data_IF_660299347464
#
_entry.id   IF_660299347464
#
_cell.length_a   1.000
_cell.length_b   1.000
_cell.length_c   1.000
_cell.angle_alpha   90.00
_cell.angle_beta   90.00
_cell.angle_gamma   90.00
#
_symmetry.space_group_name_H-M   'P 1'
#
loop_
_entity.id
_entity.type
_entity.pdbx_description
1 polymer ?
#
# COMPACT_ATOMS: atom_id res chain seq x y z
N UNK A 1 86.45 -19.23 17.60
CA UNK A 1 84.99 -18.54 17.94
C UNK A 1 84.42 -18.91 17.02
N UNK A 2 83.36 -19.51 17.30
CA UNK A 2 81.76 -19.82 16.08
C UNK A 2 80.87 -18.31 16.11
N UNK A 3 80.90 -17.75 15.31
CA UNK A 3 79.98 -16.64 14.98
C UNK A 3 78.51 -17.30 14.53
N UNK A 4 77.52 -17.25 16.00
CA UNK A 4 76.28 -17.27 15.78
C UNK A 4 75.28 -16.70 14.62
N UNK A 5 75.29 -16.98 13.83
CA UNK A 5 74.61 -16.42 12.09
C UNK A 5 72.88 -16.17 13.43
N UNK A 6 72.67 -15.01 13.52
CA UNK A 6 71.69 -14.50 14.02
C UNK A 6 70.52 -14.95 12.58
N UNK A 7 69.28 -15.77 13.00
CA UNK A 7 68.49 -16.08 11.73
C UNK A 7 67.48 -15.03 11.52
N UNK A 8 67.69 -14.15 10.67
CA UNK A 8 66.74 -12.73 10.69
C UNK A 8 65.28 -13.90 10.64
N UNK A 9 64.69 -13.53 11.42
CA UNK A 9 63.23 -14.35 11.48
C UNK A 9 62.25 -12.98 10.70
N UNK A 10 61.79 -13.55 9.77
CA UNK A 10 61.18 -12.85 8.69
C UNK A 10 59.38 -12.61 9.08
N UNK A 11 59.16 -11.35 10.25
CA UNK A 11 57.76 -11.56 11.01
C UNK A 11 56.65 -11.18 9.60
N UNK A 12 57.10 -10.60 8.71
CA UNK A 12 56.24 -10.90 7.63
C UNK A 12 55.79 -11.66 6.63
N UNK A 13 56.63 -12.75 6.67
CA UNK A 13 56.01 -14.01 6.10
C UNK A 13 54.87 -14.87 6.98
N UNK A 14 54.79 -14.70 8.20
CA UNK A 14 54.21 -15.17 9.62
C UNK A 14 52.70 -14.26 9.55
N UNK A 15 52.60 -12.80 9.23
CA UNK A 15 51.28 -12.36 9.26
C UNK A 15 50.95 -12.50 7.76
N UNK A 16 51.40 -12.41 6.81
CA UNK A 16 51.06 -13.03 5.34
C UNK A 16 49.91 -14.39 5.70
N UNK A 17 51.00 -15.37 6.13
CA UNK A 17 50.25 -16.71 6.42
C UNK A 17 48.91 -16.50 7.35
N UNK A 18 49.05 -15.53 8.43
CA UNK A 18 47.71 -15.52 9.07
C UNK A 18 46.92 -15.21 8.47
N UNK A 19 46.64 -14.11 7.81
CA UNK A 19 46.10 -13.37 6.47
C UNK A 19 45.23 -14.05 6.06
N UNK A 20 46.04 -15.25 4.93
CA UNK A 20 45.66 -15.81 4.29
C UNK A 20 44.29 -16.97 4.91
N UNK A 21 45.16 -17.64 5.86
CA UNK A 21 44.03 -18.57 6.38
C UNK A 21 43.42 -17.75 7.36
N UNK A 22 43.11 -16.36 7.66
CA UNK A 22 41.89 -16.02 7.64
C UNK A 22 40.97 -15.57 6.95
N UNK A 23 41.43 -15.41 5.74
CA UNK A 23 40.77 -14.78 4.71
C UNK A 23 39.90 -16.58 4.25
N UNK A 24 40.58 -17.64 4.22
CA UNK A 24 40.29 -18.58 3.57
C UNK A 24 38.95 -18.92 4.90
N UNK A 25 39.45 -18.84 6.11
CA UNK A 25 37.93 -19.51 7.18
C UNK A 25 36.71 -18.35 7.37
N UNK A 26 37.10 -17.58 6.74
CA UNK A 26 36.10 -16.09 6.84
C UNK A 26 35.32 -16.12 5.32
N UNK A 27 36.32 -16.56 4.19
CA UNK A 27 35.51 -17.16 3.31
C UNK A 27 34.76 -18.23 3.24
N UNK A 28 35.76 -18.95 3.64
CA UNK A 28 34.54 -20.28 3.82
C UNK A 28 32.97 -20.45 5.22
N UNK A 29 33.04 -19.40 5.96
CA UNK A 29 32.17 -19.06 6.81
C UNK A 29 31.12 -18.52 6.03
N UNK A 30 31.63 -17.31 5.19
CA UNK A 30 30.49 -16.75 4.22
C UNK A 30 29.76 -17.67 3.12
N UNK A 31 30.76 -18.28 2.81
CA UNK A 31 29.92 -18.97 1.79
C UNK A 31 29.39 -20.14 2.32
N UNK A 32 29.83 -21.43 3.52
CA UNK A 32 28.80 -21.84 4.32
C UNK A 32 27.92 -20.91 4.93
N UNK A 33 27.30 -19.82 4.99
CA UNK A 33 26.44 -19.05 5.78
C UNK A 33 25.40 -19.16 4.63
N UNK A 34 26.20 -18.48 3.35
CA UNK A 34 25.06 -17.84 1.97
C UNK A 34 24.66 -18.91 1.43
N UNK A 35 25.24 -19.64 1.56
CA UNK A 35 25.02 -21.40 0.47
C UNK A 35 24.18 -22.65 0.86
N UNK A 36 24.39 -22.24 2.15
CA UNK A 36 23.97 -23.80 2.79
C UNK A 36 22.77 -23.33 3.90
N UNK A 37 23.43 -22.41 4.60
CA UNK A 37 22.31 -21.94 6.03
C UNK A 37 21.27 -21.35 5.24
N UNK A 38 21.78 -19.53 5.29
CA UNK A 38 20.79 -18.84 4.18
C UNK A 38 19.69 -19.71 3.36
N UNK A 39 19.83 -20.44 2.22
CA UNK A 39 19.01 -21.47 1.85
C UNK A 39 18.50 -22.58 2.27
N UNK A 40 18.45 -22.12 3.44
CA UNK A 40 17.55 -24.01 4.32
C UNK A 40 16.18 -23.23 4.12
N UNK A 41 15.40 -23.48 3.99
CA UNK A 41 13.72 -23.56 4.07
C UNK A 41 13.50 -24.51 5.20
N UNK A 42 12.41 -24.41 5.72
CA UNK A 42 11.63 -25.45 6.82
C UNK A 42 10.95 -26.46 6.05
N UNK A 43 10.97 -27.56 5.87
CA UNK A 43 10.19 -28.52 5.36
C UNK A 43 8.87 -28.75 4.96
N UNK A 44 7.77 -27.64 5.73
CA UNK A 44 6.26 -26.91 5.54
C UNK A 44 6.46 -26.09 5.02
N UNK A 45 7.03 -25.07 4.56
CA UNK A 45 7.73 -23.71 3.98
C UNK A 45 7.69 -23.99 2.50
N UNK A 46 8.93 -24.82 2.24
CA UNK A 46 9.61 -24.99 1.17
C UNK A 46 8.78 -24.93 -0.28
N UNK A 47 7.54 -26.23 0.07
CA UNK A 47 6.20 -26.07 -1.20
C UNK A 47 5.57 -25.04 -1.62
N UNK A 48 5.27 -24.06 -1.07
CA UNK A 48 4.80 -22.65 -0.97
C UNK A 48 5.84 -21.68 -1.78
N UNK A 49 6.99 -21.73 -1.16
CA UNK A 49 8.21 -20.97 -1.47
C UNK A 49 8.38 -21.53 -2.91
N UNK A 50 8.14 -22.77 -3.54
CA UNK A 50 9.10 -23.38 -4.54
C UNK A 50 7.47 -23.26 -5.88
N UNK A 51 6.64 -22.58 -5.14
CA UNK A 51 5.36 -22.70 -5.90
C UNK A 51 5.19 -21.01 -6.32
N UNK A 52 5.37 -20.02 -5.20
CA UNK A 52 5.44 -18.84 -5.52
C UNK A 52 6.75 -18.47 -6.53
N UNK A 53 8.05 -19.11 -6.49
CA UNK A 53 9.41 -18.97 -7.15
C UNK A 53 8.74 -19.43 -8.84
N UNK A 54 8.21 -20.57 -8.75
CA UNK A 54 7.95 -21.05 -10.05
C UNK A 54 7.32 -20.45 -10.78
N UNK A 55 5.67 -19.48 -9.85
CA UNK A 55 5.08 -18.50 -10.69
C UNK A 55 5.56 -17.47 -11.30
N UNK A 56 5.94 -16.81 -10.59
CA UNK A 56 7.22 -15.31 -10.92
C UNK A 56 8.25 -15.61 -11.47
N UNK A 57 8.50 -16.89 -11.75
CA UNK A 57 9.99 -17.53 -12.02
C UNK A 57 11.26 -17.01 -11.75
N UNK A 58 11.16 -16.26 -10.49
CA UNK A 58 12.47 -15.76 -9.88
C UNK A 58 13.11 -16.71 -8.75
N UNK A 59 14.39 -16.90 -8.48
CA UNK A 59 14.96 -17.48 -7.62
C UNK A 59 15.27 -16.58 -6.49
N UNK A 60 15.00 -17.91 -5.12
CA UNK A 60 15.10 -17.30 -4.15
C UNK A 60 16.54 -16.85 -3.69
N UNK A 61 16.64 -15.66 -3.06
CA UNK A 61 18.42 -15.36 -2.69
C UNK A 61 18.44 -16.00 -1.29
N UNK A 62 17.86 -15.98 -0.24
CA UNK A 62 17.71 -16.45 0.99
C UNK A 62 15.78 -16.42 1.43
N UNK A 63 16.03 -17.72 2.02
CA UNK A 63 15.31 -18.41 3.13
C UNK A 63 14.55 -17.42 3.80
N UNK A 64 13.35 -17.51 3.58
CA UNK A 64 12.25 -16.36 5.06
C UNK A 64 11.82 -17.69 5.59
N UNK A 65 11.86 -16.85 7.22
CA UNK A 65 11.31 -17.29 8.16
C UNK A 65 9.90 -16.87 8.87
N UNK A 66 8.79 -17.72 9.04
CA UNK A 66 7.18 -17.82 9.56
C UNK A 66 7.41 -17.16 11.10
N UNK A 67 6.70 -15.79 11.54
CA UNK A 67 6.42 -16.04 13.12
C UNK A 67 5.17 -16.15 12.99
N UNK A 68 4.11 -17.35 13.90
CA UNK A 68 3.33 -16.88 14.37
C UNK A 68 2.76 -15.83 15.03
N UNK A 69 1.96 -15.37 15.32
CA UNK A 69 1.79 -14.14 16.78
C UNK A 69 0.19 -14.47 17.16
N UNK A 70 0.07 -13.97 18.67
CA UNK A 70 -1.26 -13.81 19.24
C UNK A 70 -1.70 -12.43 18.26
N UNK A 71 -2.80 -12.30 18.46
CA UNK A 71 -3.92 -11.50 17.38
C UNK A 71 -3.52 -10.14 17.63
N UNK A 72 -3.50 -9.72 19.48
CA UNK A 72 -2.91 -8.16 19.34
C UNK A 72 -1.46 -7.70 19.33
N UNK A 73 -0.34 -9.04 19.56
CA UNK A 73 1.01 -8.56 19.08
C UNK A 73 1.08 -8.47 17.82
N UNK A 74 0.34 -9.51 16.62
CA UNK A 74 -0.03 -9.32 15.49
C UNK A 74 -0.18 -7.87 14.72
N UNK A 75 -1.49 -7.18 15.65
CA UNK A 75 -2.07 -6.27 14.84
C UNK A 75 -0.91 -5.25 15.46
N UNK A 76 -0.61 -4.56 16.58
CA UNK A 76 0.77 -4.17 17.08
C UNK A 76 2.05 -3.88 15.94
N UNK A 77 2.53 -4.94 15.25
CA UNK A 77 3.38 -5.27 14.42
C UNK A 77 2.88 -4.95 13.05
N UNK A 78 1.35 -5.01 12.89
CA UNK A 78 1.49 -4.76 11.12
C UNK A 78 0.99 -3.20 11.01
N UNK A 79 0.31 -2.65 12.38
CA UNK A 79 0.75 -1.41 12.45
C UNK A 79 1.75 -0.53 12.67
N UNK A 80 3.05 -0.91 12.71
CA UNK A 80 4.19 -0.53 12.73
C UNK A 80 5.29 -0.70 11.56
N UNK A 81 4.86 -2.01 11.22
CA UNK A 81 5.41 -2.22 9.64
C UNK A 81 4.81 -1.46 8.61
N UNK A 82 4.12 -1.71 8.64
CA UNK A 82 3.08 -0.52 7.44
C UNK A 82 2.67 0.82 7.14
N UNK A 83 2.61 1.16 8.73
CA UNK A 83 3.10 2.71 8.75
C UNK A 83 4.24 2.92 8.37
N UNK A 84 5.10 2.89 8.30
CA UNK A 84 6.78 2.56 8.90
C UNK A 84 6.87 3.45 10.19
N UNK A 85 6.35 3.02 11.63
CA UNK A 85 6.75 3.60 12.61
C UNK A 85 7.92 3.03 13.05
N UNK A 86 9.05 3.28 13.89
CA UNK A 86 9.80 3.31 14.58
C UNK A 86 9.43 2.17 15.28
N UNK A 87 9.88 1.10 16.60
CA UNK A 87 9.75 -0.21 17.17
C UNK A 87 9.11 0.44 18.59
N UNK A 88 9.16 1.94 18.97
CA UNK A 88 8.93 2.45 19.68
C UNK A 88 7.56 3.63 19.86
N UNK A 89 7.03 3.26 18.37
CA UNK A 89 5.53 4.09 17.97
C UNK A 89 6.16 5.75 18.20
N UNK A 90 7.80 6.01 18.10
CA UNK A 90 7.08 7.67 18.29
C UNK A 90 6.24 8.73 17.61
N UNK A 91 6.54 8.46 16.28
CA UNK A 91 5.98 8.92 15.58
C UNK A 91 3.91 9.07 15.56
N UNK A 92 3.54 8.06 16.33
CA UNK A 92 2.12 7.84 16.72
C UNK A 92 1.13 8.86 17.10
N UNK A 93 1.86 9.34 17.67
CA UNK A 93 1.00 10.63 18.53
C UNK A 93 1.07 12.10 17.39
N UNK A 94 2.09 12.60 16.41
CA UNK A 94 2.13 13.65 15.84
C UNK A 94 1.15 13.08 14.78
N UNK A 95 1.30 11.80 14.31
CA UNK A 95 0.80 11.15 13.28
C UNK A 95 -1.16 11.90 13.68
N UNK A 96 -1.49 11.18 14.62
CA UNK A 96 -2.71 11.10 15.05
C UNK A 96 -3.43 12.24 15.08
N UNK A 97 -2.05 13.64 15.46
CA UNK A 97 -2.61 15.20 15.67
C UNK A 97 -2.89 15.55 13.79
N UNK A 98 -2.02 15.06 12.91
CA UNK A 98 -1.89 15.71 11.40
C UNK A 98 -3.55 15.11 10.99
N UNK A 99 -3.86 13.35 11.03
CA UNK A 99 -5.41 13.01 10.62
C UNK A 99 -6.17 13.48 11.50
N UNK A 100 -6.38 13.91 12.42
CA UNK A 100 -7.65 14.87 13.15
C UNK A 100 -7.69 16.09 12.61
N UNK A 101 -6.28 16.70 12.58
CA UNK A 101 -6.61 18.03 11.49
C UNK A 101 -7.28 18.20 10.08
N UNK A 102 -7.11 17.05 9.52
CA UNK A 102 -7.44 16.73 8.32
C UNK A 102 -8.84 15.68 8.44
N UNK A 103 -9.45 15.24 9.54
CA UNK A 103 -10.82 14.72 10.00
C UNK A 103 -10.57 13.36 9.02
N UNK A 104 -9.61 12.27 9.14
CA UNK A 104 -9.20 11.29 8.88
C UNK A 104 -9.59 9.91 10.23
N UNK A 105 -9.17 10.94 11.07
CA UNK A 105 -9.66 9.82 11.92
C UNK A 105 -10.13 11.31 13.61
N UNK A 106 -10.74 10.43 14.68
CA UNK A 106 -11.12 10.81 15.65
C UNK A 106 -10.46 10.67 17.06
N UNK A 107 -10.36 11.15 18.20
CA UNK A 107 -9.98 10.27 19.56
C UNK A 107 -8.11 10.07 19.05
N UNK A 108 -7.74 9.09 20.27
CA UNK A 108 -6.35 8.46 20.45
C UNK A 108 -6.28 7.54 19.18
N UNK A 109 -4.59 7.21 17.76
CA UNK A 109 -4.57 5.99 17.68
C UNK A 109 -3.97 5.32 18.22
N UNK A 110 -4.71 4.26 18.32
CA UNK A 110 -4.38 2.60 18.79
C UNK A 110 -3.47 1.88 18.01
N UNK A 111 -2.68 1.42 18.00
CA UNK A 111 -1.32 0.30 17.30
C UNK A 111 -2.28 -0.70 16.67
N UNK A 112 -3.01 -1.29 17.96
CA UNK A 112 -3.91 -2.61 18.12
C UNK A 112 -5.30 -2.27 17.32
N UNK A 113 -5.71 -1.41 17.73
CA UNK A 113 -6.87 -1.25 16.69
C UNK A 113 -6.76 -0.81 15.01
N UNK A 114 -5.48 -0.08 14.82
CA UNK A 114 -4.76 0.23 13.30
C UNK A 114 -4.84 -1.17 12.65
N UNK A 115 -4.23 -1.91 13.54
CA UNK A 115 -3.95 -3.52 12.75
C UNK A 115 -4.79 -4.33 12.96
N UNK A 116 -6.28 -4.23 13.93
CA UNK A 116 -7.18 -4.97 13.80
C UNK A 116 -7.91 -4.68 12.72
N UNK A 117 -8.07 -3.36 12.79
CA UNK A 117 -8.96 -2.93 11.26
C UNK A 117 -8.41 -3.29 9.64
N UNK A 118 -7.13 -4.13 10.22
CA UNK A 118 -6.89 -4.62 8.16
C UNK A 118 -6.44 -6.19 8.86
N UNK A 119 -7.02 -6.27 9.69
CA UNK A 119 -6.33 -7.96 10.14
C UNK A 119 -6.96 -9.36 9.22
N UNK A 120 -8.13 -8.80 8.17
CA UNK A 120 -9.05 -9.42 7.69
C UNK A 120 -8.47 -9.53 5.92
N UNK A 121 -7.68 -8.48 5.57
CA UNK A 121 -7.34 -8.52 4.52
C UNK A 121 -5.44 -8.64 4.24
N UNK A 122 -5.20 -8.53 5.86
CA UNK A 122 -3.60 -9.03 5.59
C UNK A 122 -3.63 -10.07 6.98
N UNK A 123 -4.29 -11.35 7.15
CA UNK A 123 -3.86 -12.00 8.24
C UNK A 123 -2.59 -13.09 7.92
N UNK A 124 -1.80 -12.71 6.97
CA UNK A 124 -0.45 -13.14 6.79
C UNK A 124 0.31 -12.00 5.93
N UNK A 125 1.77 -11.15 6.53
CA UNK A 125 2.22 -9.76 6.11
C UNK A 125 3.90 -10.62 5.89
N UNK A 126 4.50 -10.15 5.13
CA UNK A 126 5.67 -9.98 4.65
C UNK A 126 5.89 -8.21 5.62
N UNK A 127 6.68 -8.49 6.82
CA UNK A 127 7.45 -7.54 7.22
C UNK A 127 9.39 -7.30 6.85
N UNK A 128 9.39 -5.91 6.01
CA UNK A 128 10.69 -5.61 4.95
C UNK A 128 11.84 -5.44 6.29
N UNK A 129 11.48 -4.38 7.44
CA UNK A 129 12.18 -4.24 8.16
C UNK A 129 13.34 -5.13 9.01
N UNK A 130 12.60 -6.51 8.96
CA UNK A 130 13.38 -7.26 9.52
C UNK A 130 13.23 -8.42 8.48
N UNK A 131 12.64 -8.92 7.20
CA UNK A 131 12.76 -9.73 6.51
C UNK A 131 12.25 -11.39 6.77
N UNK A 132 11.31 -11.01 7.97
CA UNK A 132 10.56 -11.95 8.68
C UNK A 132 8.67 -11.73 7.91
N UNK A 133 8.24 -12.77 7.88
CA UNK A 133 6.88 -13.45 7.61
C UNK A 133 6.31 -13.44 9.19
N UNK A 134 5.06 -12.73 9.12
CA UNK A 134 4.41 -12.45 10.37
C UNK A 134 2.49 -13.57 9.92
N UNK A 135 2.21 -14.14 10.95
CA UNK A 135 0.94 -14.88 10.41
C UNK A 135 0.23 -14.76 12.22
N UNK A 136 -1.11 -14.47 11.93
CA UNK A 136 -2.25 -14.15 12.83
C UNK A 136 -2.36 -15.59 13.22
N UNK A 137 -2.51 -16.51 14.90
CA UNK A 137 -2.65 -17.52 15.48
C UNK A 137 -4.66 -17.29 15.08
N UNK A 138 -4.54 -18.69 14.42
CA UNK A 138 -5.95 -19.23 14.79
C UNK A 138 -7.07 -18.93 13.26
N UNK A 139 -6.17 -18.85 12.33
CA UNK A 139 -6.96 -18.16 10.96
C UNK A 139 -7.01 -19.44 10.30
N UNK A 140 -7.66 -20.31 9.45
CA UNK A 140 -8.43 -20.90 8.70
C UNK A 140 -7.52 -21.55 7.74
N UNK A 141 -6.73 -22.83 7.20
CA UNK A 141 -6.60 -23.45 6.73
C UNK A 141 -6.12 -22.71 5.38
N UNK A 142 -7.67 -22.84 4.53
CA UNK A 142 -7.24 -22.24 2.85
C UNK A 142 -6.68 -20.19 3.06
N UNK A 143 -7.44 -20.07 4.00
CA UNK A 143 -6.96 -18.35 3.79
C UNK A 143 -5.53 -18.08 4.39
N UNK A 144 -5.10 -18.91 5.30
CA UNK A 144 -3.70 -18.83 5.71
C UNK A 144 -2.66 -19.49 4.63
N UNK A 145 -2.89 -20.92 4.20
CA UNK A 145 -2.21 -21.12 2.89
C UNK A 145 -2.27 -19.91 1.80
N UNK A 146 -3.22 -19.18 1.08
CA UNK A 146 -3.35 -18.10 0.23
C UNK A 146 -2.42 -16.97 0.98
N UNK A 147 -2.83 -16.81 1.89
CA UNK A 147 -1.96 -15.14 2.52
C UNK A 147 -0.97 -15.10 2.36
N UNK A 148 -0.27 -16.57 3.13
CA UNK A 148 0.97 -17.24 3.20
C UNK A 148 1.75 -17.14 1.91
N UNK A 149 0.91 -17.25 0.71
CA UNK A 149 1.65 -17.35 -0.76
C UNK A 149 1.96 -16.13 -0.82
N UNK A 150 1.01 -15.07 -0.50
CA UNK A 150 0.99 -13.65 -0.60
C UNK A 150 2.03 -12.90 -0.14
N UNK A 151 2.85 -13.15 1.14
CA UNK A 151 3.83 -12.45 1.86
C UNK A 151 4.83 -13.27 1.54
N UNK A 152 4.91 -14.28 0.93
CA UNK A 152 6.33 -15.08 0.36
C UNK A 152 6.25 -14.56 -0.75
N UNK A 153 5.19 -14.11 -1.90
CA UNK A 153 5.85 -13.65 -3.01
C UNK A 153 5.97 -11.66 -2.98
N UNK A 154 5.77 -11.05 -1.56
CA UNK A 154 5.95 -9.94 -1.52
C UNK A 154 7.43 -10.10 -1.00
N UNK A 155 7.94 -10.96 -0.22
CA UNK A 155 9.15 -10.71 0.48
C UNK A 155 10.02 -11.80 -1.11
N UNK A 156 9.80 -12.15 -1.92
CA UNK A 156 10.73 -12.51 -2.97
C UNK A 156 10.80 -11.51 -3.95
N UNK A 157 9.75 -10.97 -4.10
CA UNK A 157 9.91 -9.34 -4.88
C UNK A 157 10.70 -8.52 -4.71
N UNK A 158 10.89 -8.57 -2.46
CA UNK A 158 11.84 -7.98 -2.38
C UNK A 158 13.42 -7.86 -2.44
N UNK A 159 13.60 -9.26 -2.23
CA UNK A 159 14.49 -9.90 -2.36
C UNK A 159 14.80 -10.09 -4.13
N UNK A 160 14.16 -9.33 -4.91
CA UNK A 160 15.16 -9.22 -5.92
C UNK A 160 14.98 -7.27 -6.68
N UNK A 161 13.73 -7.09 -6.57
CA UNK A 161 13.08 -5.66 -6.66
C UNK A 161 13.97 -4.25 -5.86
N UNK A 162 13.92 -5.09 -4.02
CA UNK A 162 14.14 -4.48 -3.57
C UNK A 162 13.23 -3.37 -3.10
N UNK A 163 12.07 -3.71 -3.43
CA UNK A 163 11.18 -2.31 -3.21
C UNK A 163 11.18 -1.59 -1.84
N UNK A 164 11.33 -2.73 -0.93
CA UNK A 164 11.32 -1.90 0.36
C UNK A 164 12.62 -0.90 0.87
N UNK A 165 13.75 -1.28 0.27
CA UNK A 165 14.57 -0.19 0.36
C UNK A 165 14.34 1.27 -0.39
N UNK A 166 13.57 0.79 -1.52
CA UNK A 166 12.73 2.04 -2.39
C UNK A 166 11.98 3.14 -1.95
N UNK A 167 11.07 2.30 -0.89
CA UNK A 167 9.97 2.92 0.02
C UNK A 167 10.67 3.82 1.27
N UNK A 168 11.24 3.03 1.51
CA UNK A 168 12.34 3.37 2.90
C UNK A 168 13.28 4.70 2.51
N UNK A 169 13.62 4.89 0.66
CA UNK A 169 14.45 6.26 0.62
C UNK A 169 13.79 7.47 1.28
N UNK A 170 14.80 8.09 1.88
CA UNK A 170 13.48 9.60 2.25
C UNK A 170 13.47 10.38 1.13
N UNK A 171 14.30 10.23 -0.53
CA UNK A 171 14.18 10.83 -1.71
C UNK A 171 13.03 10.99 -2.26
N UNK A 172 12.51 9.12 -2.05
CA UNK A 172 11.50 8.60 -2.86
C UNK A 172 9.94 9.29 -2.38
N UNK A 173 9.13 10.13 -3.32
CA UNK A 173 8.00 10.79 -3.17
C UNK A 173 7.09 9.23 -2.00
N UNK A 174 6.59 10.30 -1.12
CA UNK A 174 5.21 9.26 -0.39
C UNK A 174 4.53 8.65 -1.71
N UNK A 175 3.88 9.11 -2.14
CA UNK A 175 2.83 8.61 -3.08
C UNK A 175 3.52 7.75 -4.31
N UNK A 176 4.66 7.98 -4.58
CA UNK A 176 5.45 6.62 -5.06
C UNK A 176 5.49 5.39 -4.40
N UNK A 177 5.90 6.03 -3.14
CA UNK A 177 6.29 4.68 -2.10
C UNK A 177 4.43 3.94 -1.77
N UNK A 178 3.50 4.69 -1.90
CA UNK A 178 2.04 4.15 -1.34
C UNK A 178 1.95 3.18 -2.88
N UNK A 179 1.70 4.19 -3.73
CA UNK A 179 1.47 3.08 -5.57
C UNK A 179 2.58 2.53 -5.66
N UNK A 180 3.50 2.25 -5.40
CA UNK A 180 4.70 1.06 -5.55
C UNK A 180 4.04 -0.18 -4.24
N UNK A 181 3.84 -0.17 -3.12
CA UNK A 181 3.18 -1.29 -2.39
C UNK A 181 2.41 -1.60 -2.65
N UNK A 182 1.02 -0.84 -3.44
CA UNK A 182 -0.12 -1.30 -3.60
C UNK A 182 0.13 -2.04 -4.66
N UNK A 183 1.11 -1.72 -5.64
CA UNK A 183 1.51 -2.73 -6.44
C UNK A 183 2.36 -3.50 -6.56
N UNK A 184 2.78 -3.88 -5.74
CA UNK A 184 3.86 -4.71 -5.27
C UNK A 184 2.82 -6.02 -4.46
N UNK A 185 1.94 -5.56 -3.65
CA UNK A 185 0.80 -6.08 -2.90
C UNK A 185 -0.07 -6.83 -4.14
N UNK A 186 -0.54 -6.04 -5.15
CA UNK A 186 -1.44 -6.59 -6.43
C UNK A 186 -0.67 -7.82 -7.19
N UNK A 187 1.14 -8.05 -7.23
CA UNK A 187 1.63 -8.40 -7.90
C UNK A 187 1.49 -10.13 -7.08
N UNK A 188 1.87 -9.67 -6.04
CA UNK A 188 1.66 -10.66 -4.83
C UNK A 188 0.70 -11.81 -4.72
N UNK A 189 -0.62 -10.62 -4.56
CA UNK A 189 -2.22 -11.55 -5.03
C UNK A 189 -2.41 -12.13 -6.18
N UNK A 190 -1.75 -11.63 -7.25
CA UNK A 190 -1.88 -12.27 -8.69
C UNK A 190 -0.96 -14.12 -8.40
N UNK A 191 -0.09 -13.57 -8.03
CA UNK A 191 0.67 -14.85 -7.94
C UNK A 191 -0.06 -15.83 -6.74
N UNK A 192 -0.54 -15.61 -5.73
CA UNK A 192 -1.48 -16.11 -5.01
C UNK A 192 -2.64 -16.95 -5.04
N UNK A 193 -3.09 -15.83 -6.27
CA UNK A 193 -4.29 -16.45 -6.61
C UNK A 193 -4.27 -17.33 -7.78
N UNK A 194 -2.60 -17.95 -8.18
CA UNK A 194 -2.48 -18.63 -9.52
C UNK A 194 -1.66 -19.66 -8.92
N UNK A 195 -1.28 -19.49 -7.68
CA UNK A 195 -0.05 -20.91 -6.80
C UNK A 195 -1.19 -22.01 -6.20
N UNK A 196 -1.79 -21.19 -5.23
CA UNK A 196 -2.98 -21.90 -4.74
C UNK A 196 -4.09 -22.20 -5.29
N UNK A 197 -4.26 -23.74 -4.96
CA UNK A 197 -5.60 -25.20 -5.58
C UNK A 197 -6.83 -24.85 -4.33
N UNK A 198 -7.44 -23.72 -4.48
CA UNK A 198 -8.85 -23.70 -3.25
C UNK A 198 -9.62 -24.93 -3.77
N UNK A 199 -9.88 -25.47 -2.66
CA UNK A 199 -10.84 -26.72 -2.39
C UNK A 199 -12.38 -26.23 -2.39
N UNK A 200 -12.46 -25.31 -1.85
CA UNK A 200 -13.76 -24.56 -1.58
C UNK A 200 -13.90 -23.71 -2.63
N UNK A 201 -15.50 -23.44 -2.68
CA UNK A 201 -16.13 -22.08 -3.22
C UNK A 201 -15.49 -20.58 -2.83
N UNK A 202 -15.35 -19.70 -3.65
CA UNK A 202 -14.94 -18.54 -3.48
C UNK A 202 -16.32 -17.76 -2.38
N UNK A 203 -17.59 -18.18 -2.03
CA UNK A 203 -18.28 -17.73 -1.36
C UNK A 203 -17.51 -18.20 0.17
N UNK A 204 -17.52 -19.58 0.02
CA UNK A 204 -16.97 -19.74 1.42
C UNK A 204 -15.17 -19.81 2.08
N UNK A 205 -14.99 -19.20 0.87
CA UNK A 205 -13.61 -18.76 0.97
C UNK A 205 -13.65 -17.30 1.51
N UNK A 206 -14.67 -16.15 1.10
CA UNK A 206 -14.94 -14.88 1.43
C UNK A 206 -15.92 -15.29 3.13
N UNK A 207 -16.19 -16.12 3.67
CA UNK A 207 -16.80 -16.51 4.97
C UNK A 207 -15.67 -16.44 5.80
N UNK A 208 -14.25 -17.42 5.30
CA UNK A 208 -13.49 -17.03 6.51
C UNK A 208 -12.75 -15.71 6.38
N UNK A 209 -12.87 -14.62 5.54
CA UNK A 209 -12.76 -13.08 5.40
C UNK A 209 -13.28 -12.71 6.35
N UNK A 210 -14.68 -12.72 6.64
CA UNK A 210 -15.55 -12.35 7.07
C UNK A 210 -15.59 -12.67 8.93
N UNK A 211 -15.19 -13.89 9.02
CA UNK A 211 -15.33 -14.53 10.06
C UNK A 211 -14.30 -13.77 10.96
N UNK A 212 -12.71 -14.02 10.52
CA UNK A 212 -11.61 -13.25 11.01
C UNK A 212 -12.32 -11.57 11.18
N UNK A 213 -12.72 -10.83 10.52
CA UNK A 213 -13.27 -9.47 10.29
C UNK A 213 -14.23 -9.28 11.77
N UNK A 214 -15.06 -10.65 11.88
CA UNK A 214 -15.94 -10.58 12.90
C UNK A 214 -14.70 -10.99 14.12
N UNK A 215 -13.84 -11.49 14.10
CA UNK A 215 -13.26 -12.12 15.17
C UNK A 215 -12.21 -10.65 15.63
N UNK A 216 -12.10 -9.58 15.21
CA UNK A 216 -11.76 -8.19 15.57
C UNK A 216 -11.98 -7.58 16.37
N UNK A 217 -13.45 -7.63 15.98
CA UNK A 217 -14.26 -7.24 17.58
C UNK A 217 -14.64 -5.51 16.78
N UNK A 218 -15.62 -4.81 18.02
CA UNK A 218 -15.31 -3.27 18.46
C UNK A 218 -14.49 -2.63 18.11
N UNK A 219 -13.10 -3.21 18.19
CA UNK A 219 -11.62 -2.49 18.38
C UNK A 219 -11.12 -2.10 16.87
N UNK A 220 -11.38 -2.94 16.12
CA UNK A 220 -11.26 -2.62 14.56
C UNK A 220 -12.20 -1.65 13.89
N UNK A 221 -13.51 -1.60 14.65
CA UNK A 221 -14.24 -0.11 14.80
C UNK A 221 -13.89 1.02 14.47
N UNK A 222 -12.72 1.01 15.54
CA UNK A 222 -12.07 2.57 15.91
C UNK A 222 -10.92 2.94 14.98
N UNK A 223 -10.15 1.69 13.67
CA UNK A 223 -9.55 2.13 13.16
C UNK A 223 -9.69 3.29 11.63
N UNK A 224 -9.09 4.19 12.09
CA UNK A 224 -9.45 5.29 11.12
C UNK A 224 -9.60 4.51 9.10
N UNK A 225 -10.46 4.78 8.79
CA UNK A 225 -10.89 4.07 6.98
C UNK A 225 -9.46 3.97 6.38
N UNK A 226 -8.71 5.22 6.51
CA UNK A 226 -7.09 5.97 5.96
C UNK A 226 -6.26 4.62 6.32
N UNK A 227 -6.23 4.29 7.52
CA UNK A 227 -5.26 3.38 7.57
C UNK A 227 -5.37 1.98 7.76
N UNK A 228 -6.87 1.78 7.63
CA UNK A 228 -7.08 0.51 6.88
C UNK A 228 -6.88 0.24 5.66
N UNK A 229 -7.51 1.24 4.74
CA UNK A 229 -6.70 1.44 3.50
C UNK A 229 -4.72 1.52 2.91
N UNK A 230 -4.67 2.22 3.98
CA UNK A 230 -2.39 2.13 3.76
C UNK A 230 -2.18 0.58 3.90
N UNK A 231 -2.94 -0.19 5.32
CA UNK A 231 -2.52 -1.59 5.67
C UNK A 231 -3.10 -2.36 4.71
N UNK A 232 -3.93 -2.36 4.46
CA UNK A 232 -4.73 -3.74 3.38
C UNK A 232 -4.73 -3.03 1.54
N UNK A 233 -3.30 -2.54 1.64
CA UNK A 233 -3.02 -2.09 0.24
C UNK A 233 -3.02 -3.05 -0.74
N UNK A 234 -3.52 -4.39 -0.73
CA UNK A 234 -3.69 -5.53 -1.32
C UNK A 234 -4.76 -5.34 -1.81
N UNK A 235 -5.66 -4.79 -1.62
CA UNK A 235 -7.42 -5.01 -2.17
C UNK A 235 -7.52 -3.46 -2.93
N UNK A 236 -6.50 -3.48 -3.66
CA UNK A 236 -7.01 -2.26 -4.34
C UNK A 236 -7.60 -2.43 -5.78
N UNK A 237 -7.77 -3.48 -5.97
CA UNK A 237 -8.28 -3.84 -7.10
C UNK A 237 -7.13 -3.97 -8.37
N UNK A 238 -6.21 -3.34 -8.12
CA UNK A 238 -5.14 -3.60 -9.14
C UNK A 238 -3.95 -4.88 -9.54
N UNK A 239 -4.38 -5.95 -8.82
CA UNK A 239 -4.11 -7.41 -8.68
C UNK A 239 -4.38 -7.76 -10.26
N UNK A 240 -5.39 -7.36 -10.83
CA UNK A 240 -6.17 -7.53 -12.27
C UNK A 240 -5.56 -7.06 -13.46
N UNK A 241 -4.48 -5.95 -13.25
CA UNK A 241 -3.45 -5.91 -14.42
C UNK A 241 -2.32 -6.87 -14.30
N UNK A 242 -1.98 -7.71 -13.64
CA UNK A 242 -1.38 -8.65 -13.39
C UNK A 242 -1.74 -10.23 -13.84
N UNK A 243 -2.47 -10.00 -13.53
CA UNK A 243 -4.00 -11.06 -14.41
C UNK A 243 -4.36 -11.01 -16.02
N UNK A 244 -3.73 -9.83 -16.34
CA UNK A 244 -3.67 -9.50 -18.40
C UNK A 244 -2.44 -9.48 -18.89
N UNK A 245 -1.46 -10.39 -17.81
CA UNK A 245 0.00 -10.20 -18.47
C UNK A 245 0.74 -11.20 -18.36
N UNK A 246 1.21 -12.30 -19.46
CA UNK A 246 1.46 -13.83 -19.03
C UNK A 246 3.10 -13.53 -18.78
N UNK A 247 3.81 -12.52 -18.72
CA UNK A 247 5.37 -12.60 -18.61
C UNK A 247 5.68 -11.50 -18.14
N UNK A 248 7.15 -12.15 -17.34
CA UNK A 248 7.79 -11.33 -16.50
C UNK A 248 8.24 -10.23 -16.32
N UNK A 249 8.57 -9.54 -17.49
CA UNK A 249 9.48 -8.48 -18.08
C UNK A 249 8.21 -7.80 -18.26
N UNK A 250 6.92 -7.70 -18.76
CA UNK A 250 5.53 -7.09 -18.98
C UNK A 250 5.31 -6.61 -17.35
N UNK A 251 5.00 -7.49 -16.30
CA UNK A 251 5.28 -7.65 -14.89
C UNK A 251 5.65 -7.18 -14.30
N UNK A 252 7.06 -6.78 -14.86
CA UNK A 252 7.59 -5.90 -13.64
C UNK A 252 7.91 -4.39 -14.44
N UNK A 253 7.02 -4.43 -15.67
CA UNK A 253 7.18 -2.80 -16.14
C UNK A 253 5.95 -2.13 -15.43
N UNK A 254 5.32 -3.01 -14.98
CA UNK A 254 3.89 -2.42 -14.12
C UNK A 254 4.14 -2.08 -12.75
N UNK A 255 5.45 -2.53 -12.28
CA UNK A 255 6.02 -1.79 -11.05
C UNK A 255 6.55 -1.01 -11.38
N UNK A 256 7.07 0.01 -12.50
CA UNK A 256 7.17 1.26 -12.58
C UNK A 256 6.60 2.57 -12.21
N UNK A 257 5.67 2.19 -11.68
CA UNK A 257 4.79 3.34 -10.37
C UNK A 257 5.28 5.09 -10.02
N UNK A 258 4.73 5.47 -10.32
CA UNK A 258 4.94 7.32 -9.98
C UNK A 258 4.28 8.12 -8.84
N UNK A 259 3.12 7.24 -8.32
CA UNK A 259 2.27 7.79 -7.76
C UNK A 259 0.94 6.72 -6.93
N UNK A 260 0.60 6.65 -6.01
CA UNK A 260 -0.76 6.06 -5.54
C UNK A 260 -2.59 6.56 -6.53
N UNK A 261 -1.78 8.28 -7.33
CA UNK A 261 -3.44 8.34 -7.85
C UNK A 261 -3.30 7.35 -9.36
N UNK A 262 -1.46 6.88 -9.79
CA UNK A 262 -1.51 6.45 -11.17
C UNK A 262 -2.35 5.03 -10.85
N UNK A 263 -2.27 4.47 -9.57
CA UNK A 263 -2.59 2.79 -9.73
C UNK A 263 -4.09 3.13 -8.95
N UNK A 264 -4.79 4.23 -8.22
CA UNK A 264 -5.79 4.42 -8.38
C UNK A 264 -7.21 4.99 -9.09
N UNK A 265 -6.75 5.77 -10.09
CA UNK A 265 -7.86 6.01 -11.00
C UNK A 265 -6.63 5.21 -11.94
N UNK A 266 -7.48 4.01 -12.67
CA UNK A 266 -6.95 3.25 -13.80
C UNK A 266 -7.23 4.12 -14.67
N UNK A 267 -7.44 5.07 -15.26
CA UNK A 267 -7.16 5.79 -16.36
C UNK A 267 -6.27 6.32 -17.02
N UNK A 268 -5.61 6.92 -15.73
CA UNK A 268 -3.70 7.12 -15.75
C UNK A 268 -2.78 6.15 -15.78
N UNK A 269 -1.67 7.11 -16.28
CA UNK A 269 -0.13 5.93 -16.80
C UNK A 269 -0.03 5.85 -15.49
N UNK A 270 0.77 4.57 -15.73
CA UNK A 270 1.39 3.99 -14.27
C UNK A 270 2.67 4.98 -13.75
N UNK A 271 3.51 5.43 -15.14
CA UNK A 271 4.41 5.97 -14.93
C UNK A 271 3.59 7.85 -15.01
N UNK A 272 3.18 8.16 -14.86
CA UNK A 272 2.55 10.01 -15.07
C UNK A 272 2.94 10.16 -13.58
N UNK A 273 4.07 11.58 -13.35
CA UNK A 273 4.14 12.26 -12.45
C UNK A 273 3.23 12.84 -11.76
N UNK A 274 2.75 12.99 -10.85
CA UNK A 274 2.30 14.17 -9.98
C UNK A 274 3.01 15.84 -10.35
N UNK A 275 2.43 16.70 -10.63
CA UNK A 275 3.19 17.83 -10.09
C UNK A 275 3.89 18.23 -8.93
N UNK A 276 4.96 18.56 -9.32
CA UNK A 276 5.70 19.24 -8.00
C UNK A 276 5.56 20.17 -7.39
N UNK A 277 5.32 20.53 -6.03
CA UNK A 277 4.36 21.63 -5.28
C UNK A 277 5.70 21.64 -4.11
N UNK A 278 6.66 21.02 -3.89
CA UNK A 278 7.47 21.58 -3.19
C UNK A 278 8.96 21.01 -3.27
N UNK A 279 9.85 21.24 -2.46
CA UNK A 279 11.46 20.89 -3.23
C UNK A 279 11.72 19.31 -2.34
N UNK A 280 10.71 18.83 -1.40
CA UNK A 280 10.72 17.98 -0.72
C UNK A 280 9.91 16.89 -0.71
N UNK A 281 10.61 15.71 -1.39
CA UNK A 281 9.27 14.40 -1.81
C UNK A 281 8.55 13.89 -0.68
N UNK A 282 8.65 14.05 0.36
CA UNK A 282 8.03 13.34 1.41
C UNK A 282 6.55 14.24 2.21
N UNK A 283 6.77 15.69 1.28
CA UNK A 283 5.67 16.83 1.44
C UNK A 283 4.43 16.53 1.32
N UNK A 284 4.81 15.30 -0.55
CA UNK A 284 3.15 15.10 -0.78
C UNK A 284 2.54 13.95 0.32
N UNK A 285 0.95 13.79 0.05
CA UNK A 285 0.32 12.99 0.90
C UNK A 285 -0.56 12.06 -0.30
N UNK A 286 -0.79 12.59 -1.24
CA UNK A 286 -1.28 11.63 -2.61
C UNK A 286 -2.78 11.87 -2.49
N UNK A 287 -3.10 10.96 -3.70
CA UNK A 287 -4.58 11.09 -4.27
C UNK A 287 -5.41 9.87 -3.13
N UNK A 288 -5.20 9.36 -2.40
CA UNK A 288 -5.30 8.38 -1.34
C UNK A 288 -5.78 8.89 -0.24
N UNK A 289 -5.04 9.58 -0.03
CA UNK A 289 -5.03 11.13 1.29
C UNK A 289 -6.18 11.44 0.91
N UNK A 290 -6.54 12.52 -0.50
CA UNK A 290 -7.16 13.70 0.05
C UNK A 290 -8.67 13.08 -0.01
N UNK A 291 -8.45 11.42 -0.90
CA UNK A 291 -9.82 10.96 -1.27
C UNK A 291 -10.77 10.71 0.21
N UNK A 292 -9.41 10.59 1.43
CA UNK A 292 -10.25 9.75 2.67
C UNK A 292 -10.39 11.18 3.67
N UNK A 293 -9.81 12.38 3.61
CA UNK A 293 -10.23 13.35 3.82
C UNK A 293 -11.21 14.09 3.11
N UNK A 294 -11.53 13.78 2.67
CA UNK A 294 -12.87 14.26 1.80
C UNK A 294 -14.14 13.10 2.36
N UNK A 295 -13.80 11.94 2.17
CA UNK A 295 -14.47 10.66 2.07
C UNK A 295 -15.20 10.90 3.71
N UNK A 296 -14.12 11.37 4.80
CA UNK A 296 -14.68 11.34 6.48
C UNK A 296 -15.78 12.59 6.35
N UNK A 297 -15.69 13.28 5.37
CA UNK A 297 -17.03 14.15 5.75
C UNK A 297 -18.43 14.18 4.80
N UNK A 298 -17.89 13.55 3.44
CA UNK A 298 -18.90 13.36 2.48
C UNK A 298 -19.12 12.41 1.91
N UNK A 299 -20.10 12.49 0.87
CA UNK A 299 -20.35 11.11 0.62
C UNK A 299 -19.49 10.28 -0.83
N UNK A 300 -18.96 9.22 -0.36
CA UNK A 300 -17.66 8.38 -0.96
C UNK A 300 -17.65 8.32 -2.44
N UNK A 301 -18.77 8.60 -3.34
CA UNK A 301 -18.82 8.80 -4.71
C UNK A 301 -18.81 10.31 -4.63
N UNK A 302 -18.99 11.09 -4.04
CA UNK A 302 -18.82 12.56 -4.77
C UNK A 302 -17.39 13.06 -4.33
N UNK A 303 -16.56 12.06 -3.15
CA UNK A 303 -15.07 11.97 -2.77
C UNK A 303 -14.28 11.80 -3.44
N UNK A 304 -14.69 10.73 -3.96
CA UNK A 304 -13.88 10.03 -5.04
C UNK A 304 -13.59 10.78 -6.53
N UNK A 305 -15.06 11.54 -6.83
CA UNK A 305 -14.92 12.60 -8.39
C UNK A 305 -14.46 13.83 -7.91
N UNK A 306 -14.21 14.18 -6.55
CA UNK A 306 -13.40 15.13 -6.93
C UNK A 306 -11.86 14.98 -6.60
N UNK A 307 -11.60 13.79 -5.87
CA UNK A 307 -10.20 13.14 -5.33
C UNK A 307 -9.26 12.92 -6.69
N UNK A 308 -10.85 12.59 -8.02
CA UNK A 308 -10.18 12.27 -9.70
C UNK A 308 -9.54 13.78 -10.03
N UNK A 309 -10.01 14.72 -9.55
CA UNK A 309 -9.66 15.84 -9.95
C UNK A 309 -7.94 16.35 -9.08
N UNK A 310 -7.34 15.79 -8.17
CA UNK A 310 -5.62 16.23 -8.07
C UNK A 310 -4.84 15.68 -8.86
N UNK A 311 -3.66 16.47 -9.05
CA UNK A 311 -3.02 16.15 -9.60
C UNK A 311 -1.21 16.37 -8.92
N UNK A 312 -1.47 17.23 -7.48
CA UNK A 312 -0.13 16.92 -6.88
C UNK A 312 -0.21 17.45 -5.78
N UNK A 313 0.32 17.84 -4.59
CA UNK A 313 0.21 18.70 -3.22
C UNK A 313 1.15 18.37 -2.37
N UNK A 314 1.31 19.66 -1.86
CA UNK A 314 2.62 19.71 -0.84
C UNK A 314 2.01 20.02 0.74
N UNK A 315 1.81 19.62 1.51
CA UNK A 315 1.39 19.50 3.01
C UNK A 315 2.45 19.86 4.06
N UNK A 316 2.29 21.05 4.93
CA UNK A 316 3.48 21.96 5.58
C UNK A 316 2.23 21.28 6.76
N UNK A 317 3.26 20.46 8.21
CA UNK A 317 2.96 20.64 8.97
C UNK A 317 3.25 21.81 10.24
N UNK A 318 2.56 22.64 10.86
CA UNK A 318 2.80 23.46 11.67
C UNK A 318 2.57 22.95 13.47
N UNK A 319 4.09 22.21 14.05
CA UNK A 319 3.43 21.87 15.21
C UNK A 319 3.74 23.07 16.34
N UNK A 320 3.94 24.17 16.12
CA UNK A 320 4.34 25.11 17.26
C UNK A 320 3.37 26.38 17.02
N UNK A 321 1.68 25.97 16.33
CA UNK A 321 0.54 26.53 16.07
C UNK A 321 0.59 26.68 17.59
N UNK A 322 0.31 28.23 18.02
CA UNK A 322 -0.23 28.64 19.76
C UNK A 322 -0.91 27.63 20.26
N UNK A 323 -1.81 27.18 19.88
CA UNK A 323 -2.80 26.71 20.18
C UNK A 323 -3.57 24.81 19.91
N UNK A 324 -2.59 24.42 18.67
CA UNK A 324 -2.97 22.89 18.42
C UNK A 324 -1.73 23.02 17.25
N UNK A 325 -1.44 21.40 16.42
CA UNK A 325 -0.69 21.20 15.59
C UNK A 325 -1.34 21.29 14.35
N UNK A 326 -1.23 22.68 13.18
CA UNK A 326 -1.87 22.72 12.07
C UNK A 326 -1.43 22.24 10.71
N UNK A 327 -2.36 21.68 9.88
CA UNK A 327 -1.87 21.18 8.39
C UNK A 327 -2.50 22.25 7.38
N UNK A 328 -1.49 22.88 6.61
CA UNK A 328 -1.55 23.44 5.40
C UNK A 328 -1.06 23.16 4.38
N UNK A 329 -2.11 23.15 3.65
CA UNK A 329 -1.68 22.05 1.81
C UNK A 329 -1.76 23.02 0.97
N UNK A 330 -1.00 22.73 0.00
CA UNK A 330 -1.14 23.17 -1.51
C UNK A 330 -1.59 21.76 -2.48
N UNK A 331 -3.14 22.09 -3.16
CA UNK A 331 -3.05 20.86 -3.70
C UNK A 331 -2.83 21.87 -5.67
N UNK A 332 -2.59 21.14 -6.06
CA UNK A 332 -3.13 21.35 -8.04
C UNK A 332 -3.85 20.46 -8.41
N UNK A 333 -4.65 20.79 -9.48
CA UNK A 333 -5.67 19.49 -10.24
C UNK A 333 -5.27 19.53 -11.66
N UNK A 334 -5.74 18.53 -12.11
CA UNK A 334 -5.35 18.28 -13.70
C UNK A 334 -5.84 18.79 -14.36
N UNK A 335 -7.01 19.66 -14.20
CA UNK A 335 -7.74 20.60 -15.13
C UNK A 335 -8.57 21.32 -14.54
N UNK A 336 -9.00 22.84 -15.25
CA UNK A 336 -9.82 23.72 -14.65
C UNK A 336 -11.17 23.14 -14.07
N UNK A 337 -11.69 22.02 -14.68
CA UNK A 337 -13.18 21.07 -14.12
C UNK A 337 -12.59 20.40 -12.54
N UNK A 338 -11.79 19.88 -13.13
CA UNK A 338 -11.20 19.34 -11.67
C UNK A 338 -10.99 19.95 -10.64
N UNK A 339 -10.49 21.28 -10.36
CA UNK A 339 -10.12 22.38 -9.40
C UNK A 339 -11.59 23.18 -9.03
N UNK A 340 -12.45 22.76 -10.29
CA UNK A 340 -13.76 23.57 -9.60
C UNK A 340 -14.63 22.03 -8.47
N UNK A 341 -14.59 21.27 -8.91
CA UNK A 341 -14.86 20.11 -8.30
C UNK A 341 -14.22 19.84 -7.06
N UNK A 342 -13.23 19.77 -6.92
CA UNK A 342 -12.13 19.81 -5.82
C UNK A 342 -12.01 20.69 -4.69
N UNK A 343 -12.37 22.33 -5.38
CA UNK A 343 -12.47 23.43 -4.33
C UNK A 343 -14.07 23.20 -3.72
N UNK A 344 -14.92 22.74 -4.83
CA UNK A 344 -16.27 22.68 -4.42
C UNK A 344 -16.14 21.64 -2.78
N UNK A 345 -15.21 20.66 -2.86
CA UNK A 345 -15.95 19.64 -2.33
C UNK A 345 -15.00 20.14 -1.29
N UNK A 346 -13.90 20.48 -1.34
CA UNK A 346 -12.97 21.10 -0.06
C UNK A 346 -13.31 21.97 0.76
N UNK A 347 -14.41 22.93 0.18
CA UNK A 347 -15.44 23.94 0.78
C UNK A 347 -16.14 23.35 1.83
N UNK A 348 -16.78 22.39 1.35
CA UNK A 348 -18.29 21.70 1.57
C UNK A 348 -17.86 20.95 2.89
N UNK A 349 -16.24 20.22 2.79
CA UNK A 349 -15.69 19.72 3.87
C UNK A 349 -15.25 20.59 4.93
N UNK A 350 -14.83 21.36 4.46
CA UNK A 350 -14.29 22.57 5.57
C UNK A 350 -15.66 22.74 6.82
N UNK A 351 -16.49 22.69 6.02
CA UNK A 351 -17.92 23.96 6.49
C UNK A 351 -18.76 22.74 6.92
N UNK A 352 -18.29 21.48 6.74
CA UNK A 352 -18.66 20.11 7.52
C UNK A 352 -17.86 19.63 8.86
N UNK A 353 -16.72 20.35 8.90
CA UNK A 353 -15.72 20.11 10.47
C UNK A 353 -15.98 20.92 11.36
N UNK A 354 -15.28 20.18 12.75
CA UNK A 354 -15.73 21.00 13.86
C UNK A 354 -15.35 22.58 13.73
N UNK A 355 -15.89 23.31 14.42
CA UNK A 355 -15.29 25.08 14.57
C UNK A 355 -14.02 25.04 14.88
N UNK A 356 -13.65 24.51 15.69
CA UNK A 356 -12.27 24.36 16.85
C UNK A 356 -11.20 23.68 15.85
N UNK A 357 -11.55 23.15 14.49
CA UNK A 357 -10.59 22.93 13.46
C UNK A 357 -10.34 24.19 12.41
N UNK A 358 -10.81 25.12 12.66
CA UNK A 358 -10.97 26.56 12.16
C UNK A 358 -10.15 26.19 10.02
N UNK A 359 -10.86 25.18 9.79
CA UNK A 359 -10.33 24.92 8.50
C UNK A 359 -10.93 25.75 7.70
N UNK A 360 -9.98 26.33 6.73
CA UNK A 360 -10.51 27.37 5.56
C UNK A 360 -9.24 26.99 4.29
N UNK A 361 -10.22 27.03 2.83
CA UNK A 361 -9.99 26.56 1.64
C UNK A 361 -10.28 27.97 1.01
N UNK A 362 -9.10 27.95 -0.11
CA UNK A 362 -8.88 29.29 -0.96
C UNK A 362 -8.49 28.56 -2.08
N UNK A 363 -9.06 29.04 -3.41
CA UNK A 363 -8.45 29.54 -4.46
C UNK A 363 -7.43 29.94 -4.87
N UNK A 364 -6.08 29.41 -5.52
CA UNK A 364 -4.83 30.44 -5.88
C UNK A 364 -4.83 30.18 -7.51
N UNK A 365 -5.25 31.64 -8.19
CA UNK A 365 -5.27 31.43 -9.31
C UNK A 365 -6.15 30.32 -10.43
N UNK A 366 -6.14 29.81 -11.47
CA UNK A 366 -6.34 28.60 -12.28
C UNK A 366 -6.17 27.30 -11.69
N UNK A 367 -5.54 27.02 -10.95
CA UNK A 367 -4.95 25.59 -11.13
C UNK A 367 -4.26 25.01 -9.47
N UNK A 368 -4.49 26.10 -8.74
CA UNK A 368 -4.15 25.35 -7.25
C UNK A 368 -5.31 25.65 -6.16
N UNK A 369 -5.61 25.09 -5.00
CA UNK A 369 -5.79 25.34 -3.62
C UNK A 369 -5.14 25.24 -2.88
N UNK A 370 -5.59 26.30 -1.65
CA UNK A 370 -4.91 26.16 -0.19
C UNK A 370 -6.03 25.81 0.89
N UNK A 371 -5.59 24.57 1.30
CA UNK A 371 -5.90 24.44 2.68
C UNK A 371 -5.36 24.26 4.15
N UNK A 372 -6.55 24.56 5.02
CA UNK A 372 -5.96 24.63 6.46
C UNK A 372 -6.57 24.31 7.26
N UNK A 373 -5.86 23.51 8.16
CA UNK A 373 -7.08 23.10 8.91
C UNK A 373 -6.19 22.47 10.54
N UNK A 374 -6.68 23.09 11.61
CA UNK A 374 -5.35 22.73 13.19
C UNK A 374 -6.63 21.40 13.31
N UNK A 375 -5.75 20.31 14.46
CA UNK A 375 -5.93 19.53 14.91
C UNK A 375 -7.09 19.92 16.22
N UNK A 376 -8.53 19.66 16.22
CA UNK A 376 -9.37 19.99 16.98
C UNK A 376 -9.29 19.17 18.71
N UNK A 377 -8.39 18.38 18.84
CA UNK A 377 -8.09 17.51 20.02
C UNK A 377 -9.25 16.35 20.07
N UNK A 378 -8.91 15.42 20.70
CA UNK A 378 -9.34 14.18 20.75
C UNK A 378 -10.90 13.59 21.37
N UNK A 379 -11.72 15.05 21.64
CA UNK A 379 -12.76 15.41 22.25
C UNK A 379 -14.17 15.34 20.77
N UNK A 380 -13.15 16.16 19.75
CA UNK A 380 -14.09 16.41 18.61
C UNK A 380 -14.44 15.35 18.10
N UNK A 381 -15.84 15.56 17.15
CA UNK A 381 -16.35 14.67 16.44
C UNK A 381 -15.97 15.27 15.08
N UNK A 382 -15.24 14.82 13.93
CA UNK A 382 -14.59 15.29 13.03
C UNK A 382 -14.63 14.04 12.16
N UNK A 383 -15.92 13.51 11.91
CA UNK A 383 -16.13 12.21 10.96
C UNK A 383 -17.61 11.77 10.78
N UNK A 384 -17.63 12.08 9.76
CA UNK A 384 -19.53 11.87 9.11
C UNK A 384 -19.86 10.58 8.48
N UNK A 385 -18.39 10.09 7.80
CA UNK A 385 -18.40 8.64 7.64
C UNK A 385 -17.17 8.07 8.08
N UNK A 386 -17.82 7.16 8.75
CA UNK A 386 -16.83 6.12 9.43
C UNK A 386 -16.13 4.87 8.78
N UNK A 387 -16.75 4.84 7.87
CA UNK A 387 -16.53 3.44 6.85
C UNK A 387 -16.51 3.82 5.18
N UNK A 388 -15.99 5.16 4.44
CA UNK A 388 -15.91 4.97 2.98
C UNK A 388 -15.08 3.59 2.66
N UNK A 389 -15.58 3.28 0.89
CA UNK A 389 -14.57 2.55 0.58
C UNK A 389 -12.99 2.53 0.99
N UNK A 390 -11.79 1.70 1.11
CA UNK A 390 -11.33 2.07 1.17
C UNK A 390 -10.05 2.77 0.03
N UNK A 391 -9.89 2.51 -1.11
CA UNK A 391 -10.08 2.12 -2.09
C UNK A 391 -11.05 3.46 -3.36
N UNK A 392 -12.21 4.34 -2.54
CA UNK A 392 -13.42 4.20 -3.70
C UNK A 392 -12.98 3.94 -4.58
N UNK A 393 -13.75 4.19 -6.30
CA UNK A 393 -14.25 3.51 -6.93
C UNK A 393 -12.92 2.36 -8.00
N UNK A 394 -11.45 2.53 -7.50
CA UNK A 394 -10.55 1.98 -8.32
C UNK A 394 -11.09 0.55 -8.47
N UNK A 395 -11.54 -0.26 -7.24
CA UNK A 395 -11.88 -1.71 -7.40
C UNK A 395 -13.05 -2.22 -8.66
N UNK A 396 -13.59 -1.39 -8.77
CA UNK A 396 -14.74 -1.40 -10.02
C UNK A 396 -13.94 -0.59 -11.21
N UNK A 397 -13.90 0.20 -10.86
CA UNK A 397 -12.88 0.65 -12.61
C UNK A 397 -11.24 -0.49 -12.92
N UNK A 398 -11.15 -0.91 -12.08
CA UNK A 398 -9.77 -2.10 -12.47
C UNK A 398 -10.41 -3.40 -13.14
N UNK A 399 -11.73 -4.05 -12.64
CA UNK A 399 -12.47 -4.90 -12.67
C UNK A 399 -12.83 -4.78 -13.64
N UNK A 400 -13.43 -3.58 -14.61
CA UNK A 400 -13.99 -3.11 -15.68
C UNK A 400 -13.35 -3.60 -16.93
N UNK A 401 -11.95 -2.95 -16.84
CA UNK A 401 -10.71 -2.96 -18.05
C UNK A 401 -10.58 -4.47 -17.57
N UNK A 402 -10.52 -5.37 -16.87
CA UNK A 402 -10.25 -6.97 -16.89
C UNK A 402 -11.57 -7.26 -17.79
N UNK A 403 -12.78 -7.31 -17.44
CA UNK A 403 -13.89 -8.18 -17.73
C UNK A 403 -14.01 -7.66 -19.17
N UNK A 404 -13.82 -5.97 -19.85
CA UNK A 404 -13.61 -5.43 -21.42
C UNK A 404 -12.53 -5.65 -22.57
N UNK A 405 -11.50 -6.23 -21.75
CA UNK A 405 -10.18 -6.91 -22.34
C UNK A 405 -9.64 -5.42 -22.54
N UNK A 406 -9.71 -4.31 -21.99
CA UNK A 406 -8.97 -2.71 -22.02
C UNK A 406 -7.96 -3.01 -22.23
N UNK A 407 -6.83 -3.31 -23.30
CA UNK A 407 -5.70 -3.45 -22.93
C UNK A 407 -4.87 -2.16 -23.78
N UNK A 408 -5.69 -1.53 -24.28
CA UNK A 408 -4.64 -0.30 -24.85
C UNK A 408 -4.93 0.57 -24.12
N UNK A 409 -4.02 1.77 -24.13
CA UNK A 409 -4.47 3.58 -23.25
C UNK A 409 -5.70 4.06 -23.37
N UNK A 410 -6.26 3.68 -24.99
CA UNK A 410 -7.10 4.61 -25.94
C UNK A 410 -8.66 3.78 -25.24
N UNK A 411 -8.66 2.72 -25.28
CA UNK A 411 -9.93 1.31 -24.62
C UNK A 411 -10.39 1.50 -23.15
N UNK A 412 -8.82 1.84 -22.48
CA UNK A 412 -8.98 1.68 -20.79
C UNK A 412 -9.61 2.97 -20.52
N UNK A 413 -8.92 4.25 -21.26
CA UNK A 413 -10.06 5.62 -21.22
C UNK A 413 -11.19 5.52 -21.36
N UNK A 414 -11.81 5.10 -22.60
CA UNK A 414 -13.14 4.65 -23.34
C UNK A 414 -13.66 4.18 -22.00
N UNK A 415 -13.32 2.97 -21.44
CA UNK A 415 -13.99 2.23 -20.64
C UNK A 415 -14.20 3.09 -19.02
N UNK A 416 -13.32 3.29 -18.59
CA UNK A 416 -13.25 4.30 -17.13
C UNK A 416 -13.74 5.31 -17.39
N UNK A 417 -14.24 6.01 -18.69
CA UNK A 417 -15.22 7.29 -18.86
C UNK A 417 -16.42 6.93 -18.75
N UNK A 418 -16.63 5.93 -19.67
CA UNK A 418 -18.32 4.92 -19.80
C UNK A 418 -18.30 4.51 -17.86
N UNK A 419 -17.49 3.85 -17.60
CA UNK A 419 -18.01 2.95 -16.27
C UNK A 419 -18.44 3.98 -15.24
N UNK A 420 -17.75 5.28 -14.96
CA UNK A 420 -17.52 6.58 -14.29
C UNK A 420 -19.27 7.17 -14.94
N UNK A 421 -19.03 7.41 -15.93
CA UNK A 421 -20.31 7.83 -16.78
C UNK A 421 -21.65 7.24 -16.61
N UNK A 422 -21.82 6.13 -15.92
CA UNK A 422 -23.01 5.12 -16.20
C UNK A 422 -23.29 4.80 -14.97
N UNK A 423 -22.20 5.83 -13.53
CA UNK A 423 -22.32 5.30 -12.53
C UNK A 423 -22.35 3.50 -12.37
N UNK A 424 -21.25 3.10 -12.85
CA UNK A 424 -21.59 1.46 -12.53
C UNK A 424 -21.28 1.11 -11.20
N UNK A 425 -20.34 1.68 -10.29
CA UNK A 425 -20.45 1.02 -9.45
C UNK A 425 -21.34 1.51 -8.45
N UNK A 426 -22.57 2.07 -8.71
CA UNK A 426 -23.92 2.30 -8.04
C UNK A 426 -24.52 1.24 -8.71
N UNK A 427 -24.45 1.22 -9.60
CA UNK A 427 -25.35 -0.39 -10.23
C UNK A 427 -24.82 -1.33 -9.76
N UNK A 428 -23.57 -1.75 -9.21
CA UNK A 428 -22.87 -2.90 -8.77
C UNK A 428 -23.67 -3.06 -7.08
N UNK A 429 -23.96 -1.77 -6.48
CA UNK A 429 -24.70 -1.33 -5.05
C UNK A 429 -26.00 -1.83 -5.50
N UNK A 430 -26.42 -1.67 -6.23
CA UNK A 430 -27.88 -1.28 -5.97
C UNK A 430 -28.86 -2.57 -6.89
N UNK A 431 -28.24 -2.84 -7.92
CA UNK A 431 -28.88 -3.94 -8.61
C UNK A 431 -27.99 -5.46 -9.00
N UNK A 432 -26.90 -5.39 -8.02
CA UNK A 432 -25.97 -6.87 -8.10
C UNK A 432 -25.12 -6.89 -9.63
N UNK A 433 -24.42 -7.97 -9.25
CA UNK A 433 -23.48 -8.46 -10.41
C UNK A 433 -23.89 -8.49 -11.56
N UNK A 434 -25.31 -9.53 -11.55
CA UNK A 434 -25.94 -9.40 -12.99
C UNK A 434 -25.90 -8.55 -13.84
N UNK A 435 -26.54 -7.13 -13.47
CA UNK A 435 -26.53 -6.18 -14.03
C UNK A 435 -25.45 -5.72 -14.35
N UNK A 436 -24.73 -5.04 -13.29
CA UNK A 436 -23.53 -4.83 -13.61
C UNK A 436 -22.48 -5.51 -14.70
N UNK A 437 -22.50 -6.82 -15.04
CA UNK A 437 -21.64 -7.77 -15.91
C UNK A 437 -22.42 -7.05 -17.15
N UNK A 438 -23.64 -7.37 -17.06
CA UNK A 438 -24.66 -7.01 -18.71
C UNK A 438 -24.27 -5.40 -19.28
N UNK A 439 -24.00 -4.16 -18.14
CA UNK A 439 -23.55 -2.82 -18.61
C UNK A 439 -22.12 -2.81 -18.88
N UNK A 440 -21.38 -3.51 -18.14
CA UNK A 440 -19.83 -3.98 -18.76
C UNK A 440 -19.47 -4.10 -20.11
N UNK A 441 -20.70 -5.63 -20.43
CA UNK A 441 -20.49 -6.02 -21.74
C UNK A 441 -20.80 -5.09 -22.97
N UNK A 442 -21.95 -4.28 -22.28
CA UNK A 442 -22.40 -3.07 -22.99
C UNK A 442 -21.01 -2.16 -23.59
N UNK A 443 -20.22 -1.78 -22.41
CA UNK A 443 -19.25 -0.73 -22.17
C UNK A 443 -18.24 -1.13 -23.31
N UNK A 444 -17.64 -2.75 -22.97
CA UNK A 444 -16.92 -3.27 -24.07
C UNK A 444 -16.60 -3.03 -25.28
N UNK A 445 -18.10 -3.52 -25.69
CA UNK A 445 -18.21 -3.23 -27.30
C UNK A 445 -18.66 -1.88 -27.71
N UNK A 446 -18.48 -1.32 -27.26
CA UNK A 446 -18.56 0.20 -27.70
C UNK A 446 -17.27 0.67 -27.65
N UNK A 447 -16.96 0.83 -26.92
CA UNK A 447 -15.01 1.04 -26.95
C UNK A 447 -14.19 -0.04 -27.22
N UNK A 448 -14.38 -1.27 -28.00
CA UNK A 448 -13.41 -1.47 -29.27
C UNK A 448 -13.37 -1.36 -30.65
N UNK A 449 -14.35 -0.12 -30.69
CA UNK A 449 -14.51 0.47 -31.74
C UNK A 449 -15.25 1.79 -32.18
N UNK A 450 -14.16 2.48 -31.55
CA UNK A 450 -14.64 3.71 -30.98
C UNK A 450 -15.13 4.40 -32.97
N UNK A 451 -16.49 4.89 -32.32
CA UNK A 451 -17.05 5.70 -34.00
C UNK A 451 -16.24 6.34 -34.09
#
# INVERSE_FOLDING_TARGET
MPVKRKRKRRPFRALFKLIVVLGIIGGGLYYGKTQVLDKRWDAELKPAAEAVSRERELVWRQAVKVQVLPVDEYAERLAISGLGLDAEATGLAPLAAEWRAMGLTEGTLELEALGLGALSDVPVFYDPTDGMIYEVEGVDDELREWSLHQALAAALLDQHLRWSSTIADPETPRTEAIGLRMMIAADARSIADESVDFTIDGMEFQEQFDELAAAAGDEALRSPAYATALLGAGDSGAWVRFGLVDDVTTRDDLLEVRSDAAVLDAARDLRSRPDELGDVASESRGMLYWYHVLAGRLPAAEAWDAALGWEGDKVEIDAEAPNALCVSAQISAVDEAGRVRLFDALTRWAAAGPDDAAATVTAVGTERITVRSCDPGNGADTLVNAAPPLHGEAGTEHVAISLTGAVTDEQRRCVIAAVRGFDVAGILAAEGQARFYAVLEEIGNACENPA
#
